data_IF_977828565348
#
_entry.id   IF_977828565348
#
_cell.length_a   1.000
_cell.length_b   1.000
_cell.length_c   1.000
_cell.angle_alpha   90.00
_cell.angle_beta   90.00
_cell.angle_gamma   90.00
#
_symmetry.space_group_name_H-M   'P 1'
#
loop_
_entity.id
_entity.type
_entity.pdbx_description
1 polymer ?
#
# COMPACT_ATOMS: atom_id res chain seq x y z
N UNK A 1 -41.09 71.55 11.14
CA UNK A 1 -41.50 71.22 12.89
C UNK A 1 -40.88 70.49 13.51
N UNK A 2 -39.84 70.49 14.57
CA UNK A 2 -38.76 70.36 15.26
C UNK A 2 -37.79 69.41 14.92
N UNK A 3 -36.31 68.78 15.07
CA UNK A 3 -36.24 69.06 16.66
C UNK A 3 -34.99 69.42 16.21
N UNK A 4 -33.75 70.79 17.25
CA UNK A 4 -32.48 70.85 17.23
C UNK A 4 -31.60 70.16 17.54
N UNK A 5 -30.39 69.49 16.89
CA UNK A 5 -29.45 70.83 17.28
C UNK A 5 -28.48 70.37 18.19
N UNK A 6 -26.92 70.47 18.41
CA UNK A 6 -25.66 70.32 18.89
C UNK A 6 -24.81 69.11 18.80
N UNK A 7 -23.20 69.28 18.28
CA UNK A 7 -22.47 69.47 18.50
C UNK A 7 -21.88 68.47 19.30
N UNK A 8 -20.57 67.31 18.85
CA UNK A 8 -19.64 66.79 19.28
C UNK A 8 -19.35 66.32 20.98
N UNK A 9 -18.74 65.25 21.20
CA UNK A 9 -17.35 64.97 20.89
C UNK A 9 -16.50 63.48 20.52
N UNK A 10 -15.59 63.24 20.02
CA UNK A 10 -14.40 62.41 20.82
C UNK A 10 -14.53 61.75 21.32
N UNK A 11 -13.97 60.26 20.86
CA UNK A 11 -12.83 59.29 22.35
C UNK A 11 -12.85 58.43 21.23
N UNK A 12 -10.94 58.15 21.34
CA UNK A 12 -10.31 57.46 21.05
C UNK A 12 -10.51 56.21 21.75
N UNK A 13 -10.44 54.89 21.40
CA UNK A 13 -10.09 53.56 22.21
C UNK A 13 -10.41 52.66 21.26
N UNK A 14 -8.69 52.14 21.43
CA UNK A 14 -8.23 50.36 21.21
C UNK A 14 -9.13 49.61 20.18
N UNK A 15 -7.35 50.08 19.10
CA UNK A 15 -7.61 48.25 17.90
C UNK A 15 -6.95 47.52 19.05
N UNK A 16 -7.48 47.11 19.45
CA UNK A 16 -7.40 45.70 20.11
C UNK A 16 -6.09 44.73 18.86
N UNK A 17 -5.11 44.62 18.87
CA UNK A 17 -4.32 44.31 18.12
C UNK A 17 -4.65 42.38 18.65
N UNK A 18 -5.73 41.89 18.38
CA UNK A 18 -5.38 40.03 18.08
C UNK A 18 -4.43 40.17 17.56
N UNK A 19 -3.26 39.96 18.18
CA UNK A 19 -2.31 39.00 18.34
C UNK A 19 -2.36 37.71 18.14
N UNK A 20 -2.83 37.31 16.15
CA UNK A 20 -3.04 36.22 16.10
C UNK A 20 -1.79 35.96 15.99
N UNK A 21 -0.92 35.16 16.65
CA UNK A 21 -0.14 34.45 16.58
C UNK A 21 -0.08 33.44 15.62
N UNK A 22 0.17 33.49 14.13
CA UNK A 22 -0.26 32.35 13.32
C UNK A 22 1.02 31.59 13.59
N UNK A 23 0.86 30.52 14.40
CA UNK A 23 1.77 29.31 14.64
C UNK A 23 1.77 28.64 13.33
N UNK A 24 2.41 28.91 12.22
CA UNK A 24 2.63 28.06 10.91
C UNK A 24 3.91 27.31 11.54
N UNK A 25 3.16 26.21 12.44
CA UNK A 25 3.75 24.62 12.38
C UNK A 25 4.00 24.45 11.38
N UNK A 26 5.17 24.67 10.69
CA UNK A 26 5.48 24.00 9.15
C UNK A 26 5.75 22.09 9.88
N UNK A 27 4.64 21.66 9.36
CA UNK A 27 4.78 20.28 9.23
C UNK A 27 5.23 20.38 7.80
N UNK A 28 7.00 20.44 8.35
CA UNK A 28 7.55 19.69 7.25
C UNK A 28 7.20 17.90 7.45
N UNK A 29 6.15 17.73 7.12
CA UNK A 29 6.03 16.38 6.52
C UNK A 29 6.72 15.69 6.03
N UNK A 30 8.11 15.18 6.86
CA UNK A 30 8.88 14.01 6.09
C UNK A 30 8.50 12.87 5.40
N UNK A 31 7.66 13.31 4.59
CA UNK A 31 7.49 12.34 3.38
C UNK A 31 9.12 11.77 3.39
N UNK A 32 9.86 11.05 3.68
CA UNK A 32 10.70 10.04 3.38
C UNK A 32 10.28 10.00 2.05
N UNK A 33 10.65 10.34 0.93
CA UNK A 33 10.86 9.97 -0.58
C UNK A 33 10.28 8.85 -0.74
N UNK A 34 9.26 7.99 -0.73
CA UNK A 34 9.44 6.63 -0.72
C UNK A 34 9.95 6.33 -2.26
N UNK A 35 10.21 4.91 -2.17
CA UNK A 35 10.63 4.12 -3.15
C UNK A 35 9.44 3.61 -3.69
N UNK A 36 8.67 4.80 -4.74
CA UNK A 36 7.63 3.95 -5.52
C UNK A 36 7.49 2.74 -6.10
N UNK A 37 8.75 2.26 -6.23
CA UNK A 37 9.18 1.15 -7.12
C UNK A 37 8.60 1.34 -8.65
N UNK A 38 8.49 2.66 -9.44
CA UNK A 38 8.65 3.31 -10.62
C UNK A 38 8.93 4.52 -10.54
N UNK A 39 9.63 4.35 -12.24
CA UNK A 39 10.63 5.96 -12.28
C UNK A 39 9.36 6.60 -13.34
N UNK A 40 9.72 8.14 -13.19
CA UNK A 40 9.57 8.78 -14.36
C UNK A 40 9.93 8.60 -15.50
N UNK A 41 9.39 9.06 -16.61
CA UNK A 41 9.19 8.45 -17.81
C UNK A 41 10.38 8.83 -18.61
N UNK A 42 10.81 10.16 -18.17
CA UNK A 42 12.11 10.85 -18.54
C UNK A 42 13.95 10.26 -17.57
N UNK A 43 12.96 9.09 -16.79
CA UNK A 43 14.50 8.65 -16.01
C UNK A 43 15.70 8.13 -16.92
N UNK A 44 15.51 7.25 -18.42
CA UNK A 44 16.27 7.37 -19.15
C UNK A 44 17.26 8.48 -19.04
N UNK A 45 17.08 9.40 -19.80
CA UNK A 45 17.34 10.73 -20.46
C UNK A 45 17.83 11.35 -18.90
N UNK A 46 17.19 11.86 -18.08
CA UNK A 46 17.91 12.46 -16.58
C UNK A 46 19.19 11.58 -16.43
N UNK A 47 19.31 10.13 -15.92
CA UNK A 47 20.28 9.14 -15.56
C UNK A 47 21.46 9.70 -16.69
N UNK A 48 21.09 9.54 -17.77
CA UNK A 48 22.51 9.72 -19.21
C UNK A 48 22.97 11.25 -18.66
N UNK A 49 22.14 12.58 -18.29
CA UNK A 49 22.69 13.44 -17.50
C UNK A 49 23.12 13.83 -16.25
N UNK A 50 23.45 12.33 -15.77
CA UNK A 50 24.21 12.82 -14.02
C UNK A 50 22.93 12.44 -12.92
N UNK A 51 21.56 12.32 -13.27
CA UNK A 51 20.54 12.70 -12.06
C UNK A 51 20.91 12.25 -11.27
N UNK A 52 21.18 11.04 -10.93
CA UNK A 52 21.26 9.92 -9.86
C UNK A 52 22.63 9.90 -9.46
N UNK A 53 23.77 10.58 -9.92
CA UNK A 53 24.37 11.00 -8.77
C UNK A 53 24.86 12.39 -8.55
N UNK A 54 24.01 13.32 -9.11
CA UNK A 54 23.68 14.85 -8.76
C UNK A 54 23.45 14.97 -7.51
N UNK A 55 24.73 15.84 -6.92
CA UNK A 55 24.32 15.65 -5.27
C UNK A 55 23.98 17.05 -4.95
N UNK A 56 23.41 18.12 -6.07
CA UNK A 56 22.64 19.26 -5.54
C UNK A 56 20.76 18.67 -5.57
N UNK A 57 21.07 17.76 -6.00
CA UNK A 57 19.04 16.44 -5.56
C UNK A 57 19.51 15.82 -4.53
N UNK A 58 18.64 16.24 -3.62
CA UNK A 58 18.60 15.45 -2.94
C UNK A 58 18.49 13.53 -3.12
N UNK A 59 19.15 12.94 -1.71
CA UNK A 59 18.80 11.29 -2.56
C UNK A 59 17.49 11.02 -2.23
N UNK A 60 16.87 11.83 -1.24
CA UNK A 60 15.08 11.56 -1.42
C UNK A 60 14.45 12.45 -3.07
N UNK A 61 14.94 13.49 -2.94
CA UNK A 61 14.27 13.86 -4.84
C UNK A 61 14.67 12.44 -5.46
N UNK A 62 16.02 12.32 -5.78
CA UNK A 62 16.50 11.44 -6.76
C UNK A 62 15.70 10.08 -6.53
N UNK A 63 15.52 9.14 -5.15
CA UNK A 63 14.24 8.67 -5.01
C UNK A 63 13.12 8.66 -5.98
N UNK A 64 12.84 9.49 -5.25
CA UNK A 64 11.32 9.99 -5.70
C UNK A 64 10.73 9.81 -7.04
N UNK A 65 11.59 10.36 -7.98
CA UNK A 65 12.00 10.47 -9.65
C UNK A 65 12.01 8.94 -10.14
N UNK A 66 13.37 8.91 -10.01
CA UNK A 66 14.15 7.79 -10.49
C UNK A 66 14.79 6.67 -9.49
N UNK A 67 14.33 6.15 -8.10
CA UNK A 67 14.44 5.32 -7.72
C UNK A 67 15.00 4.24 -8.34
N UNK A 68 14.40 3.44 -9.09
CA UNK A 68 14.82 2.16 -9.96
C UNK A 68 15.91 2.43 -10.44
N UNK A 69 15.89 3.05 -11.95
CA UNK A 69 17.14 3.16 -12.37
C UNK A 69 18.18 4.12 -12.11
N UNK A 70 18.17 4.35 -10.98
CA UNK A 70 19.35 4.68 -9.90
C UNK A 70 19.91 3.73 -8.99
N UNK A 71 19.16 2.98 -8.82
CA UNK A 71 19.46 1.71 -8.34
C UNK A 71 19.03 2.09 -6.32
N UNK A 72 18.71 2.99 -6.49
CA UNK A 72 18.05 3.65 -5.08
C UNK A 72 16.59 2.97 -4.39
N UNK A 73 16.10 2.18 -5.74
CA UNK A 73 15.01 1.37 -5.61
C UNK A 73 14.74 0.28 -5.76
N UNK A 74 14.06 -0.53 -5.16
CA UNK A 74 13.76 -1.73 -5.54
C UNK A 74 12.35 -1.97 -6.56
N UNK A 75 12.25 -2.71 -7.81
CA UNK A 75 10.63 -2.30 -8.43
C UNK A 75 9.39 -2.80 -7.45
N UNK A 76 9.98 -3.47 -6.10
CA UNK A 76 8.82 -3.55 -5.35
C UNK A 76 8.76 -2.59 -4.24
N UNK A 77 9.46 -1.22 -4.91
CA UNK A 77 8.95 -0.38 -3.88
C UNK A 77 9.65 -0.32 -2.52
N UNK A 78 10.78 -1.13 -2.27
CA UNK A 78 11.77 -1.25 -1.13
C UNK A 78 12.89 -0.26 -1.84
N UNK A 79 13.81 -0.01 -0.91
CA UNK A 79 14.85 0.66 -1.01
C UNK A 79 15.83 -0.19 -0.87
N UNK A 80 17.01 0.60 -1.45
CA UNK A 80 17.91 -0.36 -1.93
C UNK A 80 19.64 0.11 -0.77
N UNK A 81 20.51 -0.94 -0.58
CA UNK A 81 21.67 -0.66 -0.29
C UNK A 81 22.24 1.01 -0.33
N UNK A 82 22.15 1.33 -1.79
CA UNK A 82 22.93 2.71 -2.56
C UNK A 82 21.20 3.39 -2.09
N UNK A 83 20.16 3.39 -1.74
CA UNK A 83 19.57 4.09 -1.58
C UNK A 83 19.39 4.85 -0.15
N UNK A 84 19.73 4.24 0.64
CA UNK A 84 20.58 4.98 2.24
C UNK A 84 20.44 3.53 3.28
N UNK A 85 20.33 2.33 2.18
CA UNK A 85 20.54 1.29 3.57
C UNK A 85 19.78 0.44 4.93
N UNK A 86 20.42 -0.85 5.04
CA UNK A 86 19.13 -1.91 5.61
C UNK A 86 17.90 -1.25 6.32
N UNK A 87 17.98 -0.27 6.62
CA UNK A 87 15.99 0.55 7.83
C UNK A 87 15.67 1.35 6.02
N UNK A 88 14.76 0.57 6.18
CA UNK A 88 13.89 1.21 5.12
C UNK A 88 13.16 1.73 6.09
N UNK A 89 13.45 3.17 6.17
CA UNK A 89 11.91 3.71 7.01
C UNK A 89 10.66 3.47 7.14
N UNK A 90 10.11 3.20 7.70
CA UNK A 90 8.81 2.35 7.99
C UNK A 90 7.51 3.21 6.88
N UNK A 91 7.08 2.92 6.16
CA UNK A 91 6.74 3.75 4.90
C UNK A 91 5.17 4.18 5.15
N UNK A 92 4.73 5.70 5.38
CA UNK A 92 3.75 6.26 5.82
C UNK A 92 2.65 6.59 5.08
N UNK A 93 1.52 6.87 4.78
CA UNK A 93 0.34 7.30 3.91
C UNK A 93 0.71 8.86 3.75
N UNK A 94 0.82 9.20 2.69
CA UNK A 94 1.01 10.62 2.52
C UNK A 94 -0.24 11.36 2.36
N UNK A 95 -1.54 10.36 2.04
CA UNK A 95 -2.64 11.00 1.94
C UNK A 95 -3.43 11.03 3.15
N UNK A 96 -4.35 11.23 3.69
CA UNK A 96 -4.95 11.04 5.01
C UNK A 96 -6.20 10.77 4.92
N UNK A 97 -6.52 10.10 3.55
CA UNK A 97 -8.30 9.46 2.89
C UNK A 97 -7.50 7.58 2.88
N UNK A 98 -6.49 6.97 3.37
CA UNK A 98 -5.82 5.99 2.80
C UNK A 98 -6.61 5.14 3.38
N UNK A 99 -7.01 4.95 4.67
CA UNK A 99 -8.15 4.39 5.21
C UNK A 99 -9.18 4.19 4.91
N UNK A 100 -9.74 5.30 4.46
CA UNK A 100 -11.20 5.63 3.77
C UNK A 100 -11.36 4.56 2.42
N UNK A 101 -9.76 5.12 1.57
CA UNK A 101 -9.70 4.73 0.59
C UNK A 101 -9.89 3.03 0.55
N UNK A 102 -9.36 2.54 1.49
CA UNK A 102 -9.14 1.02 2.02
C UNK A 102 -10.58 -0.02 2.03
N UNK A 103 -11.61 1.27 2.49
CA UNK A 103 -12.44 0.34 2.74
C UNK A 103 -13.71 0.44 1.67
N UNK A 104 -13.45 0.91 0.42
CA UNK A 104 -13.89 1.42 -0.92
C UNK A 104 -13.96 -0.22 -1.95
N UNK A 105 -15.15 -0.21 -2.85
CA UNK A 105 -15.06 -1.57 -3.77
C UNK A 105 -14.76 -1.70 -5.47
N UNK A 106 -13.54 -1.65 -5.69
CA UNK A 106 -12.89 -2.66 -4.91
C UNK A 106 -11.78 -1.28 -4.24
N UNK A 107 -11.13 -1.92 -3.08
CA UNK A 107 -10.12 -0.97 -2.16
C UNK A 107 -8.98 -0.73 -2.52
N UNK A 108 -8.54 0.59 -2.72
CA UNK A 108 -7.74 0.75 -3.08
C UNK A 108 -6.52 0.25 -3.79
N UNK A 109 -5.81 -0.34 -2.73
CA UNK A 109 -4.43 -0.95 -2.61
C UNK A 109 -4.50 -2.18 -3.67
N UNK A 110 -6.44 -3.03 -4.02
CA UNK A 110 -6.32 -3.71 -4.44
C UNK A 110 -7.18 -3.03 -6.02
N UNK A 111 -7.18 -2.14 -5.91
CA UNK A 111 -7.75 -1.30 -7.23
C UNK A 111 -7.01 -1.38 -8.63
N UNK A 112 -7.21 -2.68 -9.91
CA UNK A 112 -6.23 -2.55 -10.89
C UNK A 112 -5.89 -1.12 -11.32
N UNK A 113 -7.27 -0.52 -11.69
CA UNK A 113 -7.39 0.82 -11.77
C UNK A 113 -6.17 1.82 -11.93
N UNK A 114 -5.46 1.54 -10.59
CA UNK A 114 -4.18 2.04 -9.60
C UNK A 114 -3.29 1.60 -10.26
N UNK A 115 -2.13 2.00 -10.85
CA UNK A 115 -0.61 1.62 -11.04
C UNK A 115 -0.48 1.42 -8.93
N UNK A 116 0.65 0.39 -9.01
CA UNK A 116 1.47 0.20 -7.65
C UNK A 116 2.47 1.54 -7.58
N UNK A 117 2.82 2.28 -8.10
CA UNK A 117 3.33 3.35 -7.66
C UNK A 117 2.42 4.54 -6.88
N UNK A 118 1.44 4.68 -7.86
CA UNK A 118 0.10 5.67 -7.37
C UNK A 118 -0.24 5.00 -5.77
N UNK A 119 -0.80 3.60 -6.18
CA UNK A 119 -1.05 3.31 -4.58
C UNK A 119 -0.40 3.81 -3.27
N UNK A 120 1.17 3.34 -3.62
CA UNK A 120 2.46 3.46 -2.76
C UNK A 120 3.01 5.01 -2.31
N UNK A 121 2.37 6.23 -3.55
CA UNK A 121 2.51 7.31 -3.51
C UNK A 121 1.97 8.23 -2.23
N UNK A 122 0.45 7.58 -2.42
CA UNK A 122 -0.36 7.80 -1.79
C UNK A 122 -0.52 7.30 -0.35
N UNK A 123 -0.88 6.12 -0.05
CA UNK A 123 -1.08 5.02 1.01
C UNK A 123 -0.10 3.82 1.29
N UNK A 124 1.26 4.52 1.07
CA UNK A 124 1.97 3.60 1.27
C UNK A 124 1.98 2.60 2.34
N UNK A 125 1.64 3.03 3.95
CA UNK A 125 1.69 2.46 5.10
C UNK A 125 0.82 1.30 5.00
N UNK A 126 -0.26 1.95 4.87
CA UNK A 126 -1.74 1.32 4.40
C UNK A 126 -1.50 0.11 2.95
N UNK A 127 -0.77 0.43 1.93
CA UNK A 127 -0.88 -0.56 0.92
C UNK A 127 0.12 -1.64 1.41
N UNK A 128 1.48 -1.27 1.63
CA UNK A 128 2.14 -2.10 1.97
C UNK A 128 2.12 -3.16 2.95
N UNK A 129 1.09 -2.50 4.13
CA UNK A 129 1.27 -4.00 5.11
C UNK A 129 0.08 -5.16 4.25
N UNK A 130 -0.92 -4.39 3.23
CA UNK A 130 -1.61 -5.33 2.42
C UNK A 130 -0.59 -5.96 1.50
N UNK A 131 0.52 -5.87 0.66
CA UNK A 131 1.60 -6.41 0.50
C UNK A 131 2.94 -7.22 0.81
N UNK A 132 2.99 -7.20 2.39
CA UNK A 132 4.13 -7.75 2.80
C UNK A 132 4.25 -9.13 2.47
N UNK A 133 5.27 -9.79 2.15
CA UNK A 133 5.20 -11.05 1.68
C UNK A 133 4.93 -12.22 3.21
N UNK A 134 4.27 -13.09 3.32
CA UNK A 134 3.81 -13.49 4.41
C UNK A 134 4.86 -14.69 4.83
N UNK A 135 4.95 -14.90 5.48
CA UNK A 135 5.87 -15.92 6.20
C UNK A 135 4.65 -17.50 6.07
N UNK A 136 5.41 -18.21 5.64
CA UNK A 136 4.79 -19.57 4.74
C UNK A 136 5.63 -20.80 4.39
N UNK A 137 5.09 -21.42 5.03
CA UNK A 137 6.50 -22.77 4.25
C UNK A 137 5.29 -23.75 3.34
N UNK A 138 4.13 -23.50 2.97
CA UNK A 138 3.64 -23.98 1.35
C UNK A 138 2.24 -22.59 0.70
N UNK A 139 1.33 -22.12 1.62
CA UNK A 139 0.62 -20.91 0.79
C UNK A 139 -0.23 -20.38 2.18
N UNK A 140 -0.74 -19.11 1.90
CA UNK A 140 -1.64 -18.98 2.70
C UNK A 140 -3.06 -17.77 2.19
N UNK A 141 -3.86 -17.97 2.67
CA UNK A 141 -5.09 -17.69 1.92
C UNK A 141 -5.81 -16.62 2.80
N UNK A 142 -6.30 -15.31 2.70
CA UNK A 142 -6.93 -14.34 2.62
C UNK A 142 -8.36 -14.16 2.80
N UNK A 143 -8.57 -13.25 4.02
CA UNK A 143 -10.04 -13.06 3.83
C UNK A 143 -9.72 -11.53 3.95
N UNK A 144 -10.11 -10.97 2.99
CA UNK A 144 -9.90 -9.68 3.05
C UNK A 144 -8.07 -9.05 2.79
N UNK A 145 -7.65 -8.12 4.06
CA UNK A 145 -6.23 -8.10 4.51
C UNK A 145 -5.92 -8.99 5.43
N UNK A 146 -6.71 -10.17 5.98
CA UNK A 146 -6.54 -10.81 7.12
C UNK A 146 -6.09 -12.19 6.59
N UNK A 147 -4.79 -12.54 7.57
CA UNK A 147 -4.94 -14.30 7.23
C UNK A 147 -5.75 -15.12 7.78
N UNK A 148 -6.67 -15.69 7.19
CA UNK A 148 -7.33 -16.97 7.25
C UNK A 148 -6.78 -17.93 7.39
N UNK A 149 -5.94 -18.73 6.45
CA UNK A 149 -5.27 -19.84 6.62
C UNK A 149 -3.59 -19.11 6.49
N UNK A 150 -2.87 -19.72 7.37
CA UNK A 150 -1.31 -20.14 6.92
C UNK A 150 -0.63 -21.63 7.27
N UNK A 151 -0.39 -21.88 5.91
CA UNK A 151 -0.42 -23.27 5.62
C UNK A 151 0.90 -23.82 5.83
N UNK A 152 1.22 -25.52 6.33
CA UNK A 152 2.33 -26.06 5.63
C UNK A 152 1.78 -26.82 4.78
N UNK A 153 2.37 -27.37 3.82
CA UNK A 153 2.17 -28.95 3.27
C UNK A 153 1.09 -29.74 3.65
N UNK A 154 -0.06 -30.26 3.25
CA UNK A 154 -0.99 -30.97 3.62
C UNK A 154 -0.74 -32.51 2.51
N UNK A 155 -1.57 -33.19 3.01
CA UNK A 155 -1.16 -34.62 2.36
C UNK A 155 -2.89 -34.65 2.28
N UNK A 156 -4.01 -33.83 2.59
CA UNK A 156 -5.40 -34.15 2.23
C UNK A 156 -6.19 -33.15 2.69
N UNK A 157 -6.96 -32.77 2.27
CA UNK A 157 -8.28 -31.65 2.58
C UNK A 157 -8.26 -31.30 3.76
N UNK A 158 -7.91 -30.35 3.50
CA UNK A 158 -8.07 -29.19 5.00
C UNK A 158 -9.33 -28.44 5.11
N UNK A 159 -10.15 -28.37 5.99
CA UNK A 159 -10.74 -27.24 5.69
C UNK A 159 -10.60 -26.20 5.98
N UNK A 160 -11.58 -24.80 5.85
CA UNK A 160 -11.25 -23.63 5.70
C UNK A 160 -12.84 -22.92 6.83
N UNK A 161 -12.53 -22.39 7.78
CA UNK A 161 -12.93 -21.80 7.93
C UNK A 161 -13.32 -20.54 8.33
N UNK A 162 -14.29 -19.38 7.66
CA UNK A 162 -14.28 -18.24 7.59
C UNK A 162 -15.66 -17.64 7.73
N UNK A 163 -15.69 -16.17 7.57
CA UNK A 163 -16.97 -15.16 7.71
C UNK A 163 -16.91 -14.62 6.68
N UNK A 164 -15.65 -14.40 6.26
CA UNK A 164 -16.43 -13.49 4.37
C UNK A 164 -15.76 -14.47 3.35
N UNK A 165 -16.01 -13.81 2.44
CA UNK A 165 -15.30 -14.15 1.12
C UNK A 165 -14.19 -14.16 1.36
N UNK A 166 -13.40 -15.18 0.41
CA UNK A 166 -11.93 -15.17 0.10
C UNK A 166 -11.42 -14.69 -0.45
N UNK A 167 -10.65 -13.71 -0.53
CA UNK A 167 -9.63 -12.23 -1.45
C UNK A 167 -9.05 -12.80 -2.43
N UNK A 168 -7.74 -13.65 -1.85
CA UNK A 168 -6.52 -13.72 -2.34
C UNK A 168 -5.70 -14.77 -1.91
N UNK A 169 -4.43 -15.42 -2.50
CA UNK A 169 -3.99 -16.39 -1.84
C UNK A 169 -2.06 -16.37 -2.09
N UNK A 170 -1.26 -16.33 -1.22
CA UNK A 170 0.10 -16.35 -1.70
C UNK A 170 0.75 -17.98 -1.54
N UNK A 171 1.27 -18.02 -2.75
CA UNK A 171 1.70 -19.49 -2.35
C UNK A 171 3.20 -19.66 -3.13
N UNK A 172 3.93 -20.25 -1.91
CA UNK A 172 5.73 -20.64 -1.98
C UNK A 172 6.43 -21.17 -3.62
N UNK A 173 7.00 -20.37 -3.96
CA UNK A 173 7.71 -20.94 -5.28
C UNK A 173 7.74 -22.44 -5.13
N UNK A 174 7.25 -23.29 -6.03
CA UNK A 174 7.96 -24.98 -6.28
C UNK A 174 6.89 -25.84 -5.39
N UNK A 175 5.55 -24.89 -4.47
CA UNK A 175 4.46 -25.07 -3.98
C UNK A 175 2.98 -25.35 -5.05
N UNK A 176 1.94 -25.85 -4.75
CA UNK A 176 0.88 -25.71 -5.31
C UNK A 176 -0.24 -25.71 -4.16
N UNK A 177 -1.36 -24.95 -4.29
CA UNK A 177 -2.53 -24.52 -3.62
C UNK A 177 -3.93 -24.69 -4.73
N UNK A 178 -4.22 -26.05 -4.04
CA UNK A 178 -6.04 -26.10 -4.36
C UNK A 178 -6.78 -26.11 -3.48
N UNK A 179 -7.68 -25.23 -4.17
CA UNK A 179 -9.02 -24.86 -3.48
C UNK A 179 -10.00 -25.73 -3.79
N UNK A 180 -11.40 -26.02 -2.91
CA UNK A 180 -12.15 -26.83 -2.71
C UNK A 180 -13.24 -25.94 -3.02
N UNK A 181 -14.46 -26.37 -3.66
CA UNK A 181 -15.90 -26.24 -2.97
C UNK A 181 -16.68 -27.00 -1.94
N UNK A 182 -16.04 -27.94 -1.56
CA UNK A 182 -16.56 -28.85 -0.54
C UNK A 182 -15.93 -29.02 0.32
N UNK A 183 -16.27 -29.48 1.71
CA UNK A 183 -15.06 -30.13 2.89
C UNK A 183 -14.90 -31.10 3.09
N UNK A 184 -15.48 -32.32 2.25
CA UNK A 184 -15.04 -33.63 2.47
C UNK A 184 -14.38 -33.96 1.34
N UNK A 185 -13.54 -35.47 1.15
CA UNK A 185 -13.26 -36.15 -0.07
C UNK A 185 -14.46 -36.68 -0.69
N UNK A 186 -14.70 -36.95 -1.91
CA UNK A 186 -13.49 -36.56 -2.69
C UNK A 186 -13.89 -34.89 -2.85
N UNK A 187 -13.14 -34.34 -3.09
CA UNK A 187 -12.97 -32.54 -3.60
C UNK A 187 -13.56 -32.21 -4.83
N UNK A 188 -13.88 -31.42 -4.68
CA UNK A 188 -14.77 -30.37 -6.41
C UNK A 188 -13.60 -29.40 -6.25
N UNK A 189 -12.94 -29.49 -7.24
CA UNK A 189 -11.61 -28.24 -7.52
C UNK A 189 -12.80 -26.73 -7.71
N UNK A 190 -12.59 -25.66 -7.18
CA UNK A 190 -12.74 -24.50 -7.42
C UNK A 190 -12.38 -23.86 -8.67
N UNK A 191 -12.56 -22.84 -9.44
CA UNK A 191 -12.09 -22.06 -10.49
C UNK A 191 -11.19 -21.62 -10.19
N UNK A 192 -10.16 -21.73 -10.85
CA UNK A 192 -8.59 -21.15 -11.01
C UNK A 192 -7.49 -22.11 -10.44
N UNK A 193 -8.08 -22.93 -9.93
CA UNK A 193 -7.25 -24.15 -8.75
C UNK A 193 -6.62 -25.29 -9.66
N UNK A 194 -5.43 -25.84 -9.58
CA UNK A 194 -4.47 -25.56 -8.60
C UNK A 194 -3.79 -24.08 -8.81
N UNK A 195 -3.55 -23.22 -7.93
CA UNK A 195 -2.90 -22.30 -7.95
C UNK A 195 -1.32 -22.55 -7.60
N UNK A 196 -0.57 -22.42 -8.80
CA UNK A 196 1.32 -22.67 -8.33
C UNK A 196 1.75 -21.63 -7.53
N UNK A 197 2.84 -21.98 -7.26
CA UNK A 197 3.81 -20.66 -6.62
C UNK A 197 4.29 -19.85 -7.21
N UNK A 198 4.58 -18.67 -6.99
CA UNK A 198 5.54 -17.71 -7.44
C UNK A 198 5.82 -16.82 -6.50
N UNK A 199 5.85 -17.25 -5.45
CA UNK A 199 6.21 -16.01 -4.23
C UNK A 199 4.95 -14.66 -4.55
N UNK A 200 4.06 -14.86 -5.51
CA UNK A 200 3.37 -13.60 -5.79
C UNK A 200 1.87 -13.61 -4.78
N UNK A 201 1.16 -12.46 -4.46
CA UNK A 201 -0.19 -12.81 -4.72
C UNK A 201 -1.18 -12.75 -5.55
N UNK A 202 -2.11 -13.73 -5.85
CA UNK A 202 -3.23 -13.89 -6.68
C UNK A 202 -4.43 -14.03 -6.28
N UNK A 203 -5.47 -12.95 -6.72
CA UNK A 203 -6.43 -12.35 -6.19
C UNK A 203 -7.31 -13.58 -7.05
N UNK A 204 -8.59 -14.31 -5.75
CA UNK A 204 -9.48 -15.20 -6.29
C UNK A 204 -10.60 -14.54 -6.75
N UNK A 205 -11.43 -15.14 -7.69
CA UNK A 205 -12.53 -15.03 -8.32
C UNK A 205 -13.24 -16.08 -8.08
N UNK A 206 -14.47 -16.09 -8.83
CA UNK A 206 -15.44 -17.47 -9.19
C UNK A 206 -15.88 -18.14 -7.85
N UNK A 207 -15.92 -19.31 -7.86
CA UNK A 207 -16.09 -20.62 -6.78
C UNK A 207 -14.56 -20.78 -5.84
N UNK A 208 -13.54 -20.02 -6.17
CA UNK A 208 -12.65 -19.79 -5.52
C UNK A 208 -12.80 -18.67 -4.28
N UNK A 209 -13.55 -17.94 -4.51
CA UNK A 209 -13.71 -16.97 -3.02
C UNK A 209 -15.09 -17.60 -2.00
N UNK A 210 -15.47 -18.72 -2.39
CA UNK A 210 -16.76 -19.86 -1.72
C UNK A 210 -15.85 -20.97 -1.01
N UNK A 211 -14.32 -20.98 -1.45
CA UNK A 211 -13.89 -22.37 -1.47
C UNK A 211 -14.06 -22.94 0.19
N UNK A 212 -14.48 -24.12 0.41
CA UNK A 212 -14.66 -24.29 1.67
C UNK A 212 -13.55 -25.61 2.67
N UNK A 213 -12.51 -25.88 1.48
CA UNK A 213 -11.42 -26.56 1.72
C UNK A 213 -10.07 -26.53 0.94
N UNK A 214 -8.83 -26.15 1.27
CA UNK A 214 -7.39 -26.78 0.58
C UNK A 214 -6.92 -27.96 0.75
N UNK A 215 -5.87 -28.09 0.03
CA UNK A 215 -4.79 -28.70 -0.21
C UNK A 215 -3.71 -27.86 -0.61
N UNK A 216 -2.52 -27.85 0.32
CA UNK A 216 -1.04 -27.50 -0.33
C UNK A 216 -0.42 -28.63 -0.56
N UNK A 217 0.69 -28.47 -1.62
CA UNK A 217 1.36 -29.53 -1.59
C UNK A 217 2.97 -28.60 -2.22
N UNK A 218 4.14 -29.37 -1.66
CA UNK A 218 5.13 -28.97 -2.01
C UNK A 218 5.96 -29.94 -2.20
N UNK A 219 7.08 -29.88 -3.27
CA UNK A 219 8.09 -30.88 -3.44
C UNK A 219 8.78 -31.83 -2.41
#
# INVERSE_FOLDING_TARGET
RDETGKYLPSSSHLYSMQLTTVLLLSFISGAATQCTGSDHPSCSSWRTNGYCTNTLRTLEERKKYCGVSCGLCNTDGTQTALGGGAVVPACFDANPNCATWQTQTPAFCDNTVYSTAMKKLYCCGTCSAATATPTTTCGVIYEGTTINVNSAPTTALTPITKTNPLTRVFVKTGCSLKLYTNAVAPGTAATGSPITGAEAFVSLSGTATTAMSFECTCP
#
